data_IF_341719991865
#
_entry.id   IF_341719991865
#
_cell.length_a   1.000
_cell.length_b   1.000
_cell.length_c   1.000
_cell.angle_alpha   90.00
_cell.angle_beta   90.00
_cell.angle_gamma   90.00
#
_symmetry.space_group_name_H-M   'P 1'
#
loop_
_entity.id
_entity.type
_entity.pdbx_description
1 polymer ?
#
# COMPACT_ATOMS: atom_id res chain seq x y z
N UNK A 1 9.72 2.60 10.23
CA UNK A 1 9.98 1.07 10.99
C UNK A 1 9.14 0.08 9.35
N UNK A 2 9.27 -0.94 9.63
CA UNK A 2 9.22 -1.64 8.67
C UNK A 2 7.78 -2.42 8.48
N UNK A 3 6.24 -1.55 7.45
CA UNK A 3 4.93 -2.33 7.85
C UNK A 3 4.33 -3.15 6.75
N UNK A 4 3.95 -3.85 6.78
CA UNK A 4 3.23 -4.77 5.75
C UNK A 4 1.49 -4.63 6.08
N UNK A 5 0.67 -3.64 4.59
CA UNK A 5 -0.29 -3.43 4.43
C UNK A 5 -1.04 -4.42 4.10
N UNK A 6 -1.65 -5.26 4.72
CA UNK A 6 -2.68 -6.42 4.04
C UNK A 6 -4.00 -5.96 3.64
N UNK A 7 -4.44 -5.83 2.21
CA UNK A 7 -5.50 -5.01 1.75
C UNK A 7 -4.98 -3.47 1.16
N UNK A 8 -5.38 -3.27 -0.23
CA UNK A 8 -4.95 -2.02 -1.08
C UNK A 8 -5.98 -1.71 -1.54
N UNK A 9 -7.37 -1.88 -0.49
CA UNK A 9 -8.66 -1.03 -0.76
C UNK A 9 -8.65 0.06 -0.17
N UNK A 10 -10.06 0.86 -0.54
CA UNK A 10 -9.31 2.43 0.21
C UNK A 10 -8.85 2.99 1.65
N UNK A 11 -9.48 2.05 2.92
CA UNK A 11 -8.62 2.43 4.08
C UNK A 11 -7.49 1.81 3.95
N UNK A 12 -6.74 0.95 3.58
CA UNK A 12 -5.46 0.43 3.78
C UNK A 12 -4.61 0.65 2.45
N UNK A 13 -4.66 1.48 1.34
CA UNK A 13 -4.05 1.94 0.35
C UNK A 13 -3.56 3.34 1.02
N UNK A 14 -5.00 4.12 1.60
CA UNK A 14 -4.71 5.45 2.38
C UNK A 14 -4.00 5.55 3.48
N UNK A 15 -4.30 4.61 4.44
CA UNK A 15 -3.27 4.51 5.77
C UNK A 15 -1.92 4.29 5.30
N UNK A 16 -1.52 3.26 4.40
CA UNK A 16 -0.04 2.76 3.78
C UNK A 16 0.80 3.80 3.52
N UNK A 17 -0.28 5.21 2.80
CA UNK A 17 0.31 5.97 1.83
C UNK A 17 0.77 7.48 3.19
N UNK A 18 -0.77 7.34 4.17
CA UNK A 18 0.08 8.38 5.09
C UNK A 18 1.53 7.37 6.18
N UNK A 19 1.36 6.47 6.48
CA UNK A 19 2.48 5.70 6.59
C UNK A 19 3.77 5.79 6.57
N UNK A 20 3.54 5.62 5.08
CA UNK A 20 5.06 5.80 3.72
C UNK A 20 5.35 7.17 4.23
N UNK A 21 4.51 8.37 4.04
CA UNK A 21 4.36 9.65 4.28
C UNK A 21 5.56 10.53 5.64
N UNK A 22 5.07 9.62 6.08
CA UNK A 22 5.65 9.69 8.02
C UNK A 22 7.22 8.72 8.33
N UNK A 23 7.18 8.57 6.78
CA UNK A 23 9.04 7.96 6.43
C UNK A 23 8.77 6.33 7.27
N UNK A 24 7.92 5.58 7.11
CA UNK A 24 8.10 4.28 7.53
C UNK A 24 8.00 3.67 5.89
N UNK A 25 8.65 2.48 5.73
CA UNK A 25 8.96 1.54 4.46
C UNK A 25 7.46 0.75 4.82
N UNK A 26 6.35 1.28 3.86
CA UNK A 26 5.42 0.25 3.82
C UNK A 26 5.24 -0.70 2.00
N UNK A 27 4.65 -1.57 2.72
CA UNK A 27 4.63 -2.67 1.68
C UNK A 27 3.06 -3.35 1.65
N UNK A 28 2.30 -2.70 0.37
CA UNK A 28 0.98 -3.01 0.25
C UNK A 28 0.97 -4.40 -0.63
N UNK A 29 0.17 -5.04 0.17
CA UNK A 29 -0.57 -6.70 -0.41
C UNK A 29 -1.45 -6.93 -0.64
N UNK A 30 -2.50 -7.34 -1.97
CA UNK A 30 -3.52 -7.51 -1.98
C UNK A 30 -3.42 -8.69 -2.76
N UNK A 31 -4.74 -9.63 -2.93
CA UNK A 31 -4.67 -11.08 -3.64
C UNK A 31 -5.15 -10.47 -4.88
N UNK A 32 -5.56 -8.88 -5.18
CA UNK A 32 -5.95 -8.87 -6.84
C UNK A 32 -4.72 -8.17 -7.80
N UNK A 33 -4.24 -9.32 -8.28
CA UNK A 33 -2.86 -8.75 -8.73
C UNK A 33 -2.70 -7.44 -9.61
N UNK A 34 -4.54 -6.54 -10.26
CA UNK A 34 -4.72 -5.97 -10.59
C UNK A 34 -4.75 -4.55 -10.27
N UNK A 35 -5.17 -4.60 -9.05
CA UNK A 35 -4.56 -3.36 -7.80
C UNK A 35 -3.39 -2.86 -7.90
N UNK A 36 -2.54 -4.64 -7.46
CA UNK A 36 -0.65 -4.04 -7.87
C UNK A 36 -0.24 -3.31 -8.80
N UNK A 37 -0.63 -3.79 -9.98
CA UNK A 37 -0.53 -2.98 -11.41
C UNK A 37 -0.86 -2.03 -11.58
N UNK A 38 -2.02 -1.25 -10.93
CA UNK A 38 -2.42 -0.21 -11.11
C UNK A 38 -1.12 0.97 -10.17
N UNK A 39 -0.94 0.69 -9.19
CA UNK A 39 -0.08 1.44 -8.12
C UNK A 39 1.32 1.14 -8.88
N UNK A 40 1.67 0.90 -9.72
CA UNK A 40 2.73 0.60 -10.40
C UNK A 40 3.06 1.61 -11.78
N UNK A 41 1.56 2.38 -12.27
CA UNK A 41 1.47 2.85 -13.37
C UNK A 41 1.87 4.12 -13.58
N UNK A 42 2.13 4.71 -12.29
CA UNK A 42 3.01 6.32 -12.25
C UNK A 42 4.56 6.22 -12.71
#
# INVERSE_FOLDING_TARGET
>A
MRIAMIGTGYVGLVSGACFSDFGHEVICVDKDARKIELLHQN
#
